data_IF_876864398871
#
_entry.id   IF_876864398871
#
_cell.length_a   1.000
_cell.length_b   1.000
_cell.length_c   1.000
_cell.angle_alpha   90.00
_cell.angle_beta   90.00
_cell.angle_gamma   90.00
#
_symmetry.space_group_name_H-M   'P 1'
#
loop_
_entity.id
_entity.type
_entity.pdbx_description
1 polymer ?
#
# COMPACT_ATOMS: atom_id res chain seq x y z
N UNK A 1 21.72 -48.26 19.81
CA UNK A 1 21.60 -47.26 21.36
C UNK A 1 22.61 -45.95 21.43
N UNK A 2 21.51 -44.92 21.18
CA UNK A 2 21.25 -43.69 22.45
C UNK A 2 22.57 -42.83 22.51
N UNK A 3 22.43 -41.36 22.11
CA UNK A 3 21.39 -40.69 22.22
C UNK A 3 21.83 -38.76 21.92
N UNK A 4 20.24 -38.91 20.81
CA UNK A 4 20.11 -37.08 20.85
C UNK A 4 21.03 -36.44 22.12
N UNK A 5 21.18 -34.58 21.84
CA UNK A 5 20.18 -33.72 21.30
C UNK A 5 20.86 -32.60 21.53
N UNK A 6 20.76 -31.41 20.93
CA UNK A 6 20.72 -29.92 21.60
C UNK A 6 22.10 -28.92 21.59
N UNK A 7 22.23 -28.10 20.64
CA UNK A 7 22.71 -26.62 20.83
C UNK A 7 22.14 -26.18 19.76
N UNK A 8 20.70 -25.45 20.48
CA UNK A 8 20.44 -24.02 20.75
C UNK A 8 20.35 -23.10 20.02
N UNK A 9 18.99 -23.23 19.68
CA UNK A 9 18.66 -22.00 18.88
C UNK A 9 18.89 -20.48 19.50
N UNK A 10 19.88 -19.92 19.06
CA UNK A 10 19.95 -18.53 19.63
C UNK A 10 19.36 -17.36 19.19
N UNK A 11 17.42 -17.20 19.72
CA UNK A 11 16.77 -16.45 18.63
C UNK A 11 17.16 -15.29 19.35
N UNK A 12 17.04 -14.50 18.45
CA UNK A 12 16.87 -12.46 18.58
C UNK A 12 17.87 -11.54 18.90
N UNK A 13 18.17 -10.67 17.87
CA UNK A 13 18.38 -9.13 17.73
C UNK A 13 18.17 -9.18 16.62
N UNK A 14 16.21 -8.36 16.31
CA UNK A 14 16.66 -6.85 16.90
C UNK A 14 16.52 -6.89 15.63
N UNK A 15 15.46 -6.14 14.71
CA UNK A 15 15.36 -5.73 13.38
C UNK A 15 14.78 -4.06 13.55
N UNK A 16 15.57 -3.20 14.01
CA UNK A 16 14.99 -1.84 13.49
C UNK A 16 14.11 -1.95 12.84
N UNK A 17 12.67 -2.09 13.23
CA UNK A 17 11.57 -1.24 12.37
C UNK A 17 11.30 0.27 12.63
N UNK A 18 11.73 0.93 11.96
CA UNK A 18 11.33 2.35 11.22
C UNK A 18 9.94 1.86 10.85
N UNK A 19 8.90 2.31 12.14
CA UNK A 19 7.90 2.57 12.19
C UNK A 19 6.80 2.40 10.25
N UNK A 20 6.49 1.46 10.26
CA UNK A 20 5.39 1.06 9.16
C UNK A 20 4.54 0.51 10.08
N UNK A 21 3.92 0.78 11.74
CA UNK A 21 3.30 0.14 12.31
C UNK A 21 1.71 0.54 11.67
N UNK A 22 0.75 -0.14 11.42
CA UNK A 22 -0.91 -0.17 11.20
C UNK A 22 -0.61 -0.58 9.61
N UNK A 23 0.35 -0.98 8.82
CA UNK A 23 -0.32 -1.24 7.06
C UNK A 23 -1.29 -2.28 7.36
N UNK A 24 -2.22 -3.06 6.29
CA UNK A 24 -2.19 -3.67 5.68
C UNK A 24 -1.57 -4.25 4.93
N UNK A 25 -1.17 -6.00 5.30
CA UNK A 25 -0.59 -6.45 4.79
C UNK A 25 -0.89 -7.90 4.11
N UNK A 26 0.05 -8.23 3.67
CA UNK A 26 -0.34 -10.14 3.76
C UNK A 26 0.65 -11.01 3.05
N UNK A 27 0.94 -12.25 3.64
CA UNK A 27 1.91 -13.90 2.83
C UNK A 27 2.18 -13.56 1.79
N UNK A 28 0.92 -13.19 0.71
CA UNK A 28 0.75 -13.74 -0.78
C UNK A 28 0.33 -12.57 -1.14
N UNK A 29 0.70 -12.53 -2.65
CA UNK A 29 -0.20 -11.68 -3.73
C UNK A 29 -1.41 -11.66 -3.61
N UNK A 30 -2.50 -10.87 -3.32
CA UNK A 30 -4.04 -10.76 -3.52
C UNK A 30 -4.15 -10.20 -4.81
N UNK A 31 -4.16 -9.09 -5.60
CA UNK A 31 -3.95 -8.99 -6.77
C UNK A 31 -3.15 -9.69 -7.67
N UNK A 32 -3.74 -10.61 -8.52
CA UNK A 32 -3.66 -11.02 -9.75
C UNK A 32 -3.68 -10.60 -11.19
N UNK A 33 -2.85 -11.16 -11.84
CA UNK A 33 -3.31 -10.77 -13.37
C UNK A 33 -4.44 -10.61 -14.05
N UNK A 34 -5.48 -11.17 -13.64
CA UNK A 34 -7.01 -11.21 -13.65
C UNK A 34 -7.59 -10.09 -12.88
N UNK A 35 -7.56 -9.05 -12.30
CA UNK A 35 -7.69 -8.45 -11.46
C UNK A 35 -6.91 -7.23 -11.83
N UNK A 36 -5.92 -6.94 -12.69
CA UNK A 36 -4.81 -6.02 -12.61
C UNK A 36 -5.60 -4.70 -13.66
N UNK A 37 -5.54 -3.59 -13.25
CA UNK A 37 -5.96 -2.44 -13.94
C UNK A 37 -5.00 -1.12 -14.04
N UNK A 38 -4.98 -0.27 -15.22
CA UNK A 38 -3.73 0.65 -14.85
C UNK A 38 -4.33 1.95 -14.66
N UNK A 39 -4.58 2.38 -13.25
CA UNK A 39 -5.00 4.10 -13.43
C UNK A 39 -4.19 5.01 -14.00
N UNK A 40 -3.07 4.84 -13.08
CA UNK A 40 -1.44 5.71 -14.22
C UNK A 40 -1.45 5.38 -15.74
N UNK A 41 -1.85 6.11 -16.69
CA UNK A 41 -1.19 5.67 -17.98
C UNK A 41 0.05 6.12 -18.35
N UNK A 42 0.68 5.49 -19.05
CA UNK A 42 1.93 5.45 -19.26
C UNK A 42 2.13 7.15 -19.82
N UNK A 43 3.25 7.71 -19.26
CA UNK A 43 3.37 9.10 -19.29
C UNK A 43 4.40 9.62 -19.05
N UNK A 44 5.20 10.76 -18.11
CA UNK A 44 6.19 11.42 -16.76
C UNK A 44 5.13 11.80 -16.21
N UNK A 45 5.23 11.74 -15.03
CA UNK A 45 4.67 11.84 -14.27
C UNK A 45 5.40 12.58 -12.66
N UNK A 46 4.97 13.36 -12.33
CA UNK A 46 5.32 14.01 -11.06
C UNK A 46 4.60 14.10 -9.56
N UNK A 47 5.23 13.55 -8.61
CA UNK A 47 4.41 13.64 -7.32
C UNK A 47 5.05 14.87 -6.51
N UNK A 48 4.03 15.33 -6.11
CA UNK A 48 4.28 16.08 -4.94
C UNK A 48 3.69 15.88 -3.82
N UNK A 49 4.34 16.33 -2.42
CA UNK A 49 3.60 16.50 -1.53
C UNK A 49 3.54 17.56 -0.40
N UNK A 50 2.10 17.94 -0.26
CA UNK A 50 1.88 18.87 0.43
C UNK A 50 1.71 19.25 2.27
N UNK A 51 2.69 19.86 2.36
CA UNK A 51 3.02 20.36 3.86
C UNK A 51 2.79 21.80 3.56
N UNK A 52 1.98 22.27 4.84
CA UNK A 52 1.07 23.69 4.94
C UNK A 52 0.40 24.28 3.65
N UNK A 53 0.07 23.34 3.00
CA UNK A 53 -0.55 23.94 2.00
C UNK A 53 0.47 24.40 0.94
N UNK A 54 1.55 23.78 0.73
CA UNK A 54 2.17 24.61 -0.64
C UNK A 54 2.94 23.06 -0.97
N UNK A 55 2.57 22.86 -2.32
CA UNK A 55 2.50 21.43 -2.75
C UNK A 55 4.52 21.76 -2.98
N UNK A 56 5.28 20.56 -2.60
CA UNK A 56 6.46 19.98 -3.29
C UNK A 56 7.01 18.82 -4.09
N UNK A 57 7.53 19.43 -4.72
CA UNK A 57 8.39 18.19 -5.93
C UNK A 57 8.99 17.56 -5.54
N UNK A 58 8.55 15.91 -5.28
CA UNK A 58 9.49 15.17 -4.60
C UNK A 58 10.28 14.54 -5.73
N UNK A 59 9.42 13.92 -7.09
CA UNK A 59 10.19 13.07 -7.79
C UNK A 59 9.24 13.62 -9.02
N UNK A 60 10.02 13.52 -10.35
CA UNK A 60 9.71 13.31 -11.44
C UNK A 60 10.15 12.24 -12.39
N UNK A 61 9.74 11.73 -13.04
CA UNK A 61 9.63 10.31 -14.36
C UNK A 61 9.03 9.66 -15.12
N UNK A 62 9.55 8.99 -16.07
CA UNK A 62 8.30 8.09 -16.85
C UNK A 62 7.97 6.75 -15.89
N UNK A 63 6.60 6.73 -16.34
CA UNK A 63 6.22 5.66 -15.72
C UNK A 63 5.61 4.98 -16.89
N UNK A 64 5.66 3.53 -16.90
CA UNK A 64 5.66 2.61 -17.61
C UNK A 64 4.98 1.29 -17.25
N UNK A 65 4.03 0.08 -18.10
CA UNK A 65 3.33 -0.89 -17.45
C UNK A 65 4.26 -2.25 -18.36
N UNK A 66 5.46 -3.03 -17.15
CA UNK A 66 5.82 -3.84 -17.94
C UNK A 66 5.07 -4.88 -17.39
N UNK A 67 4.90 -6.06 -18.03
CA UNK A 67 4.45 -7.36 -17.35
C UNK A 67 3.74 -7.26 -16.24
N UNK A 68 2.78 -6.25 -16.63
CA UNK A 68 1.18 -6.35 -15.89
C UNK A 68 1.83 -5.54 -14.67
N UNK A 69 2.81 -4.93 -14.16
CA UNK A 69 3.39 -3.63 -13.26
C UNK A 69 3.77 -2.95 -13.51
N UNK A 70 3.73 -2.12 -12.59
CA UNK A 70 3.83 -0.61 -12.56
C UNK A 70 5.77 -0.46 -12.76
N UNK A 71 6.60 0.43 -13.73
CA UNK A 71 7.68 0.66 -13.49
C UNK A 71 8.51 2.03 -13.82
N UNK A 72 9.47 2.70 -13.62
CA UNK A 72 9.57 3.90 -13.91
C UNK A 72 11.28 4.09 -13.98
N UNK A 73 12.08 3.60 -12.92
CA UNK A 73 13.35 3.19 -12.57
C UNK A 73 14.11 4.51 -11.67
N UNK A 74 12.89 5.63 -11.32
CA UNK A 74 13.14 6.77 -10.35
C UNK A 74 13.41 5.36 -8.98
N UNK A 75 14.32 6.64 -8.18
CA UNK A 75 14.44 5.87 -6.91
C UNK A 75 13.68 5.79 -5.91
N UNK A 76 12.54 6.96 -6.15
CA UNK A 76 11.99 7.63 -5.45
C UNK A 76 10.15 7.44 -6.00
N UNK A 77 10.46 6.41 -6.63
CA UNK A 77 9.02 5.66 -7.56
C UNK A 77 8.22 4.79 -6.65
N UNK A 78 7.15 5.37 -5.79
CA UNK A 78 6.79 4.54 -5.11
C UNK A 78 5.42 3.20 -5.43
N UNK A 79 5.16 3.15 -6.76
CA UNK A 79 4.47 2.32 -7.39
C UNK A 79 5.69 1.04 -8.48
N UNK A 80 6.59 1.18 -7.74
CA UNK A 80 7.78 0.05 -8.86
C UNK A 80 7.49 -1.05 -8.15
N UNK A 81 7.23 -2.23 -8.97
CA UNK A 81 6.96 -3.41 -9.06
C UNK A 81 5.37 -3.42 -8.89
N UNK A 82 4.23 -2.31 -8.11
CA UNK A 82 3.55 -2.50 -8.09
C UNK A 82 1.82 -3.22 -9.30
N UNK A 83 1.36 -3.66 -8.37
CA UNK A 83 -0.45 -4.02 -9.28
C UNK A 83 -1.82 -3.03 -8.45
N UNK A 84 -2.11 -3.17 -9.40
CA UNK A 84 -3.67 -2.47 -9.14
C UNK A 84 -4.66 -3.24 -9.02
N UNK A 85 -5.94 -3.10 -8.62
CA UNK A 85 -6.92 -3.64 -8.78
C UNK A 85 -8.36 -2.33 -8.62
N UNK A 86 -9.27 -1.90 -8.99
CA UNK A 86 -10.49 -1.15 -9.04
C UNK A 86 -11.50 -1.77 -8.13
N UNK A 87 -11.07 -0.79 -6.61
CA UNK A 87 -12.04 -1.15 -5.72
C UNK A 87 -13.82 -0.86 -5.95
N UNK A 88 -13.41 0.63 -6.37
CA UNK A 88 -14.90 1.37 -6.97
C UNK A 88 -14.46 2.15 -7.66
N UNK A 89 -15.55 2.90 -8.27
CA UNK A 89 -15.08 4.07 -9.42
C UNK A 89 -14.12 5.04 -8.93
N UNK A 90 -13.11 5.27 -9.49
CA UNK A 90 -12.40 6.32 -9.71
C UNK A 90 -11.15 6.22 -7.87
N UNK A 91 -11.46 4.80 -7.33
CA UNK A 91 -10.65 4.27 -6.27
C UNK A 91 -9.82 3.28 -6.62
N UNK A 92 -8.57 2.86 -6.41
CA UNK A 92 -8.01 1.68 -6.54
C UNK A 92 -6.98 1.31 -5.56
N UNK A 93 -6.70 -0.31 -4.89
CA UNK A 93 -5.55 -0.63 -4.05
C UNK A 93 -4.30 -0.87 -5.50
N UNK A 94 -3.64 -0.10 -4.44
CA UNK A 94 -2.11 -0.61 -5.30
C UNK A 94 -1.67 -1.56 -3.98
N UNK A 95 -1.32 -3.06 -4.81
CA UNK A 95 -0.66 -4.03 -3.99
C UNK A 95 0.95 -3.67 -4.43
N UNK A 96 1.96 -3.69 -3.54
CA UNK A 96 3.60 -3.62 -3.52
C UNK A 96 4.13 -4.68 -3.25
N UNK A 97 4.92 -5.25 -3.90
CA UNK A 97 5.99 -6.22 -3.94
C UNK A 97 7.12 -6.05 -2.50
N UNK A 98 7.26 -6.99 -1.74
CA UNK A 98 8.20 -6.53 -0.14
C UNK A 98 9.22 -6.15 -1.23
N UNK A 99 10.06 -4.96 -0.56
CA UNK A 99 11.20 -4.92 -0.60
C UNK A 99 12.52 -5.71 -1.16
N UNK A 100 13.36 -5.13 -1.51
CA UNK A 100 14.38 -6.31 -2.03
C UNK A 100 15.49 -6.53 -0.87
N UNK A 101 15.03 -7.91 -0.13
CA UNK A 101 16.02 -8.00 1.13
C UNK A 101 15.44 -8.07 1.79
N UNK A 102 13.73 -7.76 2.10
CA UNK A 102 12.55 -8.02 3.13
C UNK A 102 11.72 -8.66 2.71
N UNK A 103 12.12 -9.43 2.37
CA UNK A 103 10.55 -10.66 1.98
C UNK A 103 10.14 -11.39 3.43
N UNK A 104 10.50 -11.27 4.65
CA UNK A 104 9.51 -11.57 5.32
C UNK A 104 8.48 -10.24 5.37
N UNK A 105 8.47 -9.45 5.39
CA UNK A 105 7.67 -8.67 5.09
C UNK A 105 6.39 -8.25 4.84
N UNK A 106 6.36 -9.08 3.54
CA UNK A 106 4.77 -9.54 2.76
C UNK A 106 4.68 -8.58 1.88
N UNK A 107 3.36 -8.49 1.33
CA UNK A 107 2.71 -7.75 0.30
C UNK A 107 2.14 -6.48 1.36
N UNK A 108 2.29 -5.03 0.43
CA UNK A 108 1.44 -4.14 1.45
C UNK A 108 0.39 -3.34 0.40
N UNK A 109 -0.21 -2.69 0.88
CA UNK A 109 -1.51 -2.30 0.30
C UNK A 109 -1.69 -0.58 0.59
N UNK A 110 -1.95 0.10 -0.94
CA UNK A 110 -2.10 1.77 -0.29
C UNK A 110 -3.73 1.89 -1.15
N UNK A 111 -3.99 2.99 -1.40
CA UNK A 111 -5.08 3.48 -2.15
C UNK A 111 -4.39 5.00 -2.88
N UNK A 112 -4.78 4.53 -4.07
CA UNK A 112 -5.18 5.45 -5.14
C UNK A 112 -6.33 5.90 -5.56
N UNK A 113 -6.10 7.31 -5.33
CA UNK A 113 -7.51 8.35 -5.82
C UNK A 113 -7.97 8.83 -7.30
N UNK A 114 -8.77 8.91 -7.92
CA UNK A 114 -8.98 10.08 -9.17
C UNK A 114 -9.54 10.96 -8.53
N UNK A 115 -8.84 11.97 -8.86
CA UNK A 115 -9.08 13.21 -8.52
C UNK A 115 -10.08 14.19 -9.98
N UNK A 116 -11.05 14.97 -9.49
CA UNK A 116 -11.43 15.48 -11.05
C UNK A 116 -10.91 16.17 -12.20
N UNK A 117 -9.92 16.78 -11.29
CA UNK A 117 -8.64 17.36 -12.33
C UNK A 117 -7.44 16.48 -12.56
N UNK A 118 -7.60 15.38 -13.13
CA UNK A 118 -6.86 14.55 -13.28
C UNK A 118 -5.39 14.33 -12.61
N UNK A 119 -5.51 14.68 -11.48
CA UNK A 119 -4.66 14.34 -10.40
C UNK A 119 -4.99 13.11 -9.73
N UNK A 120 -3.78 12.05 -9.17
CA UNK A 120 -4.37 11.20 -8.19
C UNK A 120 -3.37 11.31 -7.03
N UNK A 121 -4.96 11.37 -6.03
CA UNK A 121 -3.95 11.56 -4.65
C UNK A 121 -3.77 10.20 -3.94
N UNK A 122 -3.03 9.82 -2.93
CA UNK A 122 -2.68 8.58 -2.30
C UNK A 122 -3.39 8.75 -0.56
N UNK A 123 -3.48 7.45 -0.38
CA UNK A 123 -3.20 6.97 1.43
C UNK A 123 -2.64 6.03 1.52
N UNK A 124 -2.15 5.48 2.92
CA UNK A 124 -1.12 4.06 3.06
C UNK A 124 -3.04 4.02 4.34
N UNK A 125 -3.28 3.14 4.05
CA UNK A 125 -4.50 2.37 5.12
C UNK A 125 -3.63 1.46 6.54
N UNK A 126 -4.01 2.22 7.65
CA UNK A 126 -3.63 2.28 9.18
C UNK A 126 -4.76 1.30 9.48
N UNK A 127 -3.93 -0.14 9.96
CA UNK A 127 -4.91 -0.60 10.25
C UNK A 127 -5.47 -0.25 12.13
N UNK A 128 -4.87 0.53 12.63
CA UNK A 128 -5.27 1.28 14.14
C UNK A 128 -6.32 2.17 13.76
N UNK A 129 -6.37 2.60 12.36
CA UNK A 129 -7.45 3.87 12.19
C UNK A 129 -8.92 3.44 12.17
N UNK A 130 -8.60 2.07 11.84
CA UNK A 130 -10.01 0.76 11.90
C UNK A 130 -10.47 0.99 13.05
N UNK A 131 -11.76 1.29 13.58
CA UNK A 131 -12.35 0.72 14.45
C UNK A 131 -12.54 -0.53 14.93
N UNK A 132 -11.82 -0.76 16.29
CA UNK A 132 -11.93 -2.64 16.71
C UNK A 132 -13.10 -3.12 16.66
N UNK A 133 -14.26 -2.61 16.75
CA UNK A 133 -15.45 -3.40 16.69
C UNK A 133 -15.49 -3.75 15.07
N UNK A 134 -15.13 -2.82 13.97
CA UNK A 134 -14.79 -2.86 12.50
C UNK A 134 -14.46 -3.99 12.15
N UNK A 135 -12.82 -4.33 12.88
CA UNK A 135 -11.88 -4.89 12.20
C UNK A 135 -12.42 -6.23 13.02
N UNK A 136 -12.85 -6.68 13.88
CA UNK A 136 -13.81 -7.78 14.16
C UNK A 136 -14.57 -8.46 13.54
N UNK A 137 -15.87 -7.69 12.70
CA UNK A 137 -16.37 -7.97 11.91
C UNK A 137 -15.97 -8.40 10.49
N UNK A 138 -14.94 -7.73 10.38
CA UNK A 138 -14.19 -8.05 9.29
C UNK A 138 -13.37 -9.12 9.12
N UNK A 139 -12.78 -9.71 10.22
CA UNK A 139 -12.49 -11.04 10.74
C UNK A 139 -10.57 -10.69 10.53
N UNK A 140 -10.39 -9.01 10.44
CA UNK A 140 -8.93 -9.06 10.49
C UNK A 140 -8.90 -8.79 12.42
N UNK A 141 -7.65 -8.70 12.62
CA UNK A 141 -6.68 -8.68 13.75
C UNK A 141 -5.37 -8.01 13.34
N UNK A 142 -4.73 -6.94 14.83
CA UNK A 142 -3.47 -6.50 14.83
C UNK A 142 -2.49 -7.71 14.89
N UNK A 143 -1.23 -7.76 14.14
CA UNK A 143 -0.46 -8.74 14.79
C UNK A 143 0.54 -8.57 15.88
N UNK A 144 1.54 -9.11 16.41
CA UNK A 144 2.52 -8.22 17.13
C UNK A 144 3.38 -6.96 16.80
N UNK A 145 3.16 -7.26 15.74
CA UNK A 145 3.46 -6.16 14.96
C UNK A 145 2.78 -4.47 14.54
N UNK A 146 1.71 -4.53 15.35
CA UNK A 146 0.54 -3.63 15.07
C UNK A 146 -0.07 -3.94 13.37
N UNK A 147 0.41 -4.80 12.53
CA UNK A 147 -0.48 -5.16 11.23
C UNK A 147 -1.90 -5.82 10.99
N UNK A 148 -2.45 -5.49 10.54
CA UNK A 148 -3.81 -6.18 9.79
C UNK A 148 -2.40 -6.80 9.12
N UNK A 149 -3.33 -8.36 9.15
CA UNK A 149 -2.53 -9.07 8.05
C UNK A 149 -4.09 -9.96 7.59
N UNK A 150 -3.78 -9.62 5.93
CA UNK A 150 -5.01 -10.13 5.32
C UNK A 150 -4.55 -10.93 4.13
N UNK A 151 -6.04 -12.15 4.38
CA UNK A 151 -5.71 -13.71 3.94
C UNK A 151 -5.97 -14.02 2.50
N UNK A 152 -7.08 -13.08 1.52
CA UNK A 152 -7.57 -12.79 0.87
C UNK A 152 -8.15 -11.45 0.47
N UNK A 153 -8.54 -11.01 -1.24
CA UNK A 153 -8.85 -10.14 -1.41
C UNK A 153 -10.42 -9.18 -1.49
N UNK A 154 -11.49 -10.12 -0.39
CA UNK A 154 -12.29 -9.94 -0.02
C UNK A 154 -11.96 -8.64 0.86
N UNK A 155 -11.35 -9.28 1.90
CA UNK A 155 -11.10 -9.46 3.49
C UNK A 155 -10.39 -7.59 3.10
N UNK A 156 -9.45 -7.74 1.81
CA UNK A 156 -8.51 -6.88 1.70
C UNK A 156 -9.82 -5.62 1.40
N UNK A 157 -10.28 -5.70 0.62
CA UNK A 157 -11.44 -4.72 -0.18
C UNK A 157 -12.33 -3.98 1.05
N UNK A 158 -13.10 -4.88 2.10
CA UNK A 158 -13.82 -4.36 3.24
C UNK A 158 -12.73 -3.54 4.51
N UNK A 159 -11.27 -4.07 4.47
CA UNK A 159 -10.77 -3.14 5.64
C UNK A 159 -9.92 -2.01 5.15
N UNK A 160 -10.04 -1.84 3.36
CA UNK A 160 -10.01 -0.70 2.45
C UNK A 160 -10.97 0.00 2.94
N UNK A 161 -12.29 -0.66 2.46
CA UNK A 161 -13.69 0.66 2.86
C UNK A 161 -13.96 1.56 4.37
N UNK A 162 -13.43 -0.07 5.12
CA UNK A 162 -13.73 0.43 6.81
C UNK A 162 -12.14 1.69 7.33
N UNK A 163 -10.94 2.06 6.55
CA UNK A 163 -10.52 2.76 6.46
C UNK A 163 -10.62 4.21 5.75
N UNK A 164 -11.18 3.99 5.16
CA UNK A 164 -11.99 5.03 3.60
C UNK A 164 -12.91 5.64 4.54
N UNK A 165 -13.93 4.85 5.48
CA UNK A 165 -15.12 5.60 5.71
C UNK A 165 -14.58 5.85 7.72
N UNK A 166 -13.64 5.29 8.36
CA UNK A 166 -13.11 6.04 9.35
C UNK A 166 -12.21 7.57 9.28
N UNK A 167 -11.04 7.56 8.03
CA UNK A 167 -10.53 8.66 7.65
C UNK A 167 -11.67 10.04 7.36
N UNK A 168 -12.93 9.62 6.21
CA UNK A 168 -14.06 10.38 6.05
C UNK A 168 -14.52 11.17 7.31
N UNK A 169 -15.29 10.35 8.47
CA UNK A 169 -15.80 10.56 9.41
C UNK A 169 -14.78 11.69 10.25
N UNK A 170 -13.12 11.10 10.81
CA UNK A 170 -12.15 11.74 11.04
C UNK A 170 -11.70 13.22 10.65
N UNK A 171 -11.46 13.32 9.34
CA UNK A 171 -10.89 14.68 8.85
C UNK A 171 -11.62 15.23 8.15
N UNK A 172 -12.89 14.61 7.81
CA UNK A 172 -14.31 16.00 6.97
C UNK A 172 -13.94 15.65 5.92
N UNK A 173 -13.30 14.57 5.03
CA UNK A 173 -13.04 14.10 3.67
C UNK A 173 -11.89 14.01 3.64
N UNK A 174 -11.86 13.39 1.90
CA UNK A 174 -10.55 13.03 1.69
C UNK A 174 -9.53 14.20 1.58
N UNK A 175 -8.46 13.71 2.34
CA UNK A 175 -7.04 14.82 2.65
C UNK A 175 -6.15 14.18 2.05
N UNK A 176 -5.34 14.02 0.81
CA UNK A 176 -4.29 13.33 0.72
C UNK A 176 -3.10 14.16 0.99
N UNK A 177 -2.00 13.68 1.46
CA UNK A 177 -0.96 14.14 1.60
C UNK A 177 0.08 14.25 0.44
N UNK A 178 -0.38 13.97 -0.27
CA UNK A 178 -0.01 14.92 -1.82
C UNK A 178 -0.59 13.89 -2.80
N UNK A 179 -0.01 14.30 -3.92
CA UNK A 179 -0.67 13.83 -5.48
C UNK A 179 0.67 13.42 -6.38
N UNK A 180 -0.10 12.73 -7.37
CA UNK A 180 0.26 12.60 -8.79
C UNK A 180 0.00 13.21 -10.07
N UNK A 181 0.57 13.95 -10.45
CA UNK A 181 0.48 14.58 -11.73
C UNK A 181 0.98 13.97 -12.99
N UNK A 182 0.07 13.54 -13.96
CA UNK A 182 0.42 13.21 -15.93
C UNK A 182 1.18 14.88 -16.43
N UNK A 183 2.37 14.88 -16.45
CA UNK A 183 2.85 16.36 -16.82
C UNK A 183 2.88 16.05 -18.67
N UNK A 184 3.50 14.66 -18.67
CA UNK A 184 3.65 14.44 -20.52
C UNK A 184 3.20 12.70 -20.55
N UNK A 185 2.37 12.76 -22.12
CA UNK A 185 1.78 11.41 -22.28
C UNK A 185 2.82 10.87 -23.63
N UNK A 186 3.46 9.45 -23.39
CA UNK A 186 4.10 9.00 -24.10
C UNK A 186 4.20 8.70 -25.41
#
# INVERSE_FOLDING_TARGET
MTTLVRYAAAAVAGLAMLALAGCLVSEKPLIGPDRAVFPLEEGVWARYETEDGVAELEWRGPVRVVDGVYTSGEDDFSYEGARFAEMREGVFIAQHPPEPGDQDAGWMYSLLYALPDGHFGYDIPICEEIPAAERERIGVALNDDDLCVIEDYETLVAAAEAFEAAMREERGGFVTPGYLALEEAL
#
